data_IF_788057492868
#
_entry.id   IF_788057492868
#
_cell.length_a   1.000
_cell.length_b   1.000
_cell.length_c   1.000
_cell.angle_alpha   90.00
_cell.angle_beta   90.00
_cell.angle_gamma   90.00
#
_symmetry.space_group_name_H-M   'P 1'
#
loop_
_entity.id
_entity.type
_entity.pdbx_description
1 polymer ?
#
# COMPACT_ATOMS: atom_id res chain seq x y z
N UNK A 1 -3.71 8.65 -2.59
CA UNK A 1 -4.17 7.61 -3.31
C UNK A 1 -2.80 6.71 -3.09
N UNK A 2 -2.90 5.62 -1.96
CA UNK A 2 -1.70 4.96 -2.15
C UNK A 2 -2.01 3.31 -1.61
N UNK A 3 -1.51 2.77 -1.71
CA UNK A 3 -1.82 1.11 -1.55
C UNK A 3 -0.81 1.08 -1.04
N UNK A 4 -0.75 -0.17 0.34
CA UNK A 4 0.20 -0.82 1.25
C UNK A 4 0.30 -2.16 0.98
N UNK A 5 1.29 -2.89 0.39
CA UNK A 5 0.95 -4.03 0.88
C UNK A 5 2.65 -4.86 1.08
N UNK A 6 2.65 -5.13 2.38
CA UNK A 6 4.05 -4.80 3.03
C UNK A 6 4.32 -6.43 2.83
N UNK A 7 3.20 -7.31 2.37
CA UNK A 7 3.60 -9.07 1.89
C UNK A 7 2.67 -9.51 0.65
N UNK A 8 3.40 -10.14 -0.14
CA UNK A 8 2.41 -10.68 -0.94
C UNK A 8 1.37 -10.96 -0.76
N UNK A 9 1.10 -12.14 0.38
CA UNK A 9 -0.06 -12.31 1.15
C UNK A 9 -1.03 -11.42 1.42
N UNK A 10 -2.27 -11.22 1.28
CA UNK A 10 -3.65 -10.32 1.42
C UNK A 10 -3.67 -9.83 2.80
N UNK A 11 -4.16 -11.17 3.56
CA UNK A 11 -4.14 -11.68 5.00
C UNK A 11 -3.33 -10.63 5.45
N UNK A 12 -2.40 -11.06 5.40
CA UNK A 12 -0.72 -10.55 6.17
C UNK A 12 -0.73 -8.62 6.10
N UNK A 13 -1.28 -8.67 4.17
CA UNK A 13 -1.01 -7.25 4.44
C UNK A 13 -1.44 -6.29 4.72
N UNK A 14 -3.09 -6.83 5.45
CA UNK A 14 -4.12 -6.27 6.20
C UNK A 14 -4.15 -5.90 7.69
N UNK A 15 -3.47 -7.09 8.01
CA UNK A 15 -3.33 -7.37 9.67
C UNK A 15 -1.76 -6.25 10.24
N UNK A 16 -0.74 -6.41 9.20
CA UNK A 16 -0.01 -5.45 9.06
C UNK A 16 -0.04 -3.74 9.72
N UNK A 17 -1.16 -3.34 8.64
CA UNK A 17 -1.06 -2.35 8.73
C UNK A 17 -1.90 -1.66 10.48
N UNK A 18 -1.39 -0.39 10.62
CA UNK A 18 -2.26 0.00 11.70
C UNK A 18 -3.84 0.90 11.64
N UNK A 19 -4.58 1.11 12.29
CA UNK A 19 -5.85 1.06 12.02
C UNK A 19 -6.28 2.37 11.00
N UNK A 20 -4.96 3.30 11.10
CA UNK A 20 -5.43 4.69 10.46
C UNK A 20 -5.09 4.14 8.65
N UNK A 21 -3.80 3.42 8.48
CA UNK A 21 -3.53 3.11 7.45
C UNK A 21 -4.51 2.34 6.61
N UNK A 22 -4.74 0.73 7.29
CA UNK A 22 -5.94 0.23 7.38
C UNK A 22 -7.34 0.55 7.01
N UNK A 23 -8.11 1.54 7.48
CA UNK A 23 -9.16 2.92 7.38
C UNK A 23 -9.06 3.15 5.71
N UNK A 24 -8.04 3.82 5.46
CA UNK A 24 -7.72 4.18 4.35
C UNK A 24 -7.79 3.33 3.10
N UNK A 25 -7.21 2.28 3.64
CA UNK A 25 -7.13 0.82 2.10
C UNK A 25 -8.28 0.35 2.09
N UNK A 26 -9.39 0.29 2.43
CA UNK A 26 -10.58 0.66 2.00
C UNK A 26 -11.47 1.24 1.40
N UNK A 27 -10.60 2.71 1.60
CA UNK A 27 -11.26 3.80 0.44
C UNK A 27 -10.51 3.67 -0.38
N UNK A 28 -8.99 3.46 -0.42
CA UNK A 28 -8.35 3.92 -1.63
C UNK A 28 -8.15 2.48 -2.86
N UNK A 29 -8.30 1.40 -2.11
CA UNK A 29 -8.53 -0.16 -3.59
C UNK A 29 -9.57 0.29 -4.26
N UNK A 30 -10.74 0.73 -3.62
CA UNK A 30 -11.81 0.90 -4.24
C UNK A 30 -12.04 2.32 -5.13
N UNK A 31 -10.89 2.98 -5.10
CA UNK A 31 -10.65 4.90 -5.94
C UNK A 31 -9.81 3.81 -6.93
N UNK A 32 -8.69 2.54 -6.52
CA UNK A 32 -7.88 2.57 -7.39
C UNK A 32 -8.86 1.83 -8.73
N UNK A 33 -9.71 0.69 -8.11
CA UNK A 33 -10.54 -0.17 -8.97
C UNK A 33 -11.51 0.45 -9.85
N UNK A 34 -11.82 1.40 -9.36
CA UNK A 34 -12.84 2.68 -10.06
C UNK A 34 -12.23 3.41 -11.13
N UNK A 35 -10.84 3.44 -10.60
CA UNK A 35 -10.17 4.60 -11.90
C UNK A 35 -9.78 3.78 -12.75
N UNK A 36 -9.10 2.04 -12.54
CA UNK A 36 -9.04 1.54 -13.36
C UNK A 36 -10.22 1.31 -14.58
N UNK A 37 -11.27 1.13 -13.66
CA UNK A 37 -12.68 0.84 -14.82
C UNK A 37 -12.73 1.89 -15.26
N UNK A 38 -12.37 3.12 -15.03
CA UNK A 38 -12.71 4.52 -16.21
C UNK A 38 -11.32 4.56 -17.46
N UNK A 39 -10.35 4.18 -16.86
CA UNK A 39 -9.35 4.03 -18.06
C UNK A 39 -10.07 2.84 -19.09
N UNK A 40 -10.15 2.24 -18.50
CA UNK A 40 -10.45 0.92 -19.70
C UNK A 40 -12.28 1.13 -20.36
N UNK A 41 -12.82 2.14 -19.86
CA UNK A 41 -14.08 3.05 -20.80
C UNK A 41 -15.35 2.11 -20.54
N UNK A 42 -15.07 1.16 -19.13
CA UNK A 42 -16.31 0.26 -18.65
C UNK A 42 -17.25 1.56 -17.67
N UNK A 43 -16.81 2.57 -17.13
CA UNK A 43 -17.06 2.99 -16.17
C UNK A 43 -17.00 4.19 -16.78
N UNK A 44 -18.52 4.92 -17.30
CA UNK A 44 -18.73 5.86 -18.04
C UNK A 44 -18.99 7.43 -17.03
N UNK A 45 -18.75 7.57 -15.90
CA UNK A 45 -19.43 8.61 -15.01
C UNK A 45 -19.20 10.25 -15.15
N UNK A 46 -18.22 10.65 -16.62
CA UNK A 46 -17.51 11.47 -16.45
C UNK A 46 -16.67 11.83 -15.43
N UNK A 47 -16.12 11.41 -15.16
CA UNK A 47 -14.96 11.68 -13.93
C UNK A 47 -13.65 11.35 -14.68
N UNK A 48 -12.42 12.12 -14.28
CA UNK A 48 -11.20 11.68 -14.72
C UNK A 48 -10.07 12.02 -14.05
N UNK A 49 -10.30 11.62 -12.08
CA UNK A 49 -9.27 11.65 -11.21
C UNK A 49 -8.91 10.23 -11.47
N UNK A 50 -7.28 10.91 -11.08
CA UNK A 50 -6.35 9.57 -11.00
C UNK A 50 -6.35 8.49 -11.91
N UNK A 51 -6.53 8.30 -13.16
CA UNK A 51 -6.34 7.89 -13.75
C UNK A 51 -4.66 7.52 -14.81
N UNK A 52 -4.13 8.94 -14.21
CA UNK A 52 -2.62 8.39 -14.24
C UNK A 52 -1.59 8.55 -13.30
N UNK A 53 -2.37 7.86 -12.08
CA UNK A 53 -1.56 8.11 -11.02
C UNK A 53 -0.65 6.72 -11.15
N UNK A 54 0.41 6.52 -10.33
CA UNK A 54 1.37 5.58 -10.41
C UNK A 54 1.05 3.61 -10.39
N UNK A 55 0.14 3.63 -9.50
CA UNK A 55 -0.36 2.48 -8.56
C UNK A 55 -1.68 2.04 -9.32
N UNK A 56 -2.18 3.08 -10.19
CA UNK A 56 -3.32 3.07 -11.38
C UNK A 56 -2.50 2.28 -12.27
N UNK A 57 -2.51 3.05 -12.93
CA UNK A 57 -0.74 2.28 -14.04
C UNK A 57 -0.41 0.88 -13.78
N UNK A 58 0.22 0.56 -12.14
CA UNK A 58 1.21 -0.42 -11.87
C UNK A 58 -0.19 -1.51 -12.16
N UNK A 59 -1.13 -1.27 -11.59
CA UNK A 59 -2.47 -2.42 -11.72
C UNK A 59 -3.34 -2.59 -13.16
N UNK A 60 -3.16 -1.74 -13.56
CA UNK A 60 -3.77 -1.69 -14.99
C UNK A 60 -2.75 -2.57 -15.83
N UNK A 61 -1.70 -2.36 -16.11
CA UNK A 61 -0.74 -3.00 -16.77
C UNK A 61 -1.08 -4.16 -17.07
N UNK A 62 -0.95 -4.95 -15.82
CA UNK A 62 -1.00 -6.42 -16.02
C UNK A 62 -2.35 -7.08 -15.52
N UNK A 63 -3.33 -6.50 -16.17
CA UNK A 63 -4.55 -5.65 -15.58
C UNK A 63 -5.00 -6.87 -13.65
N UNK A 64 -4.20 -6.70 -12.77
CA UNK A 64 -4.17 -7.35 -11.59
C UNK A 64 -5.61 -6.88 -11.04
N UNK A 65 -7.09 -6.79 -11.63
CA UNK A 65 -7.65 -6.08 -10.76
C UNK A 65 -8.54 -7.30 -9.76
N UNK A 66 -7.94 -8.79 -10.37
CA UNK A 66 -8.43 -10.08 -9.34
C UNK A 66 -7.30 -9.50 -7.68
N UNK A 67 -6.36 -9.28 -7.94
CA UNK A 67 -5.53 -9.20 -7.46
C UNK A 67 -5.93 -8.17 -6.29
N UNK A 68 -6.41 -6.76 -6.44
CA UNK A 68 -6.69 -5.95 -5.92
C UNK A 68 -8.12 -6.09 -5.04
N UNK A 69 -8.98 -6.67 -5.91
CA UNK A 69 -10.26 -6.93 -5.58
C UNK A 69 -10.07 -8.45 -4.02
N UNK A 70 -9.32 -9.03 -4.29
CA UNK A 70 -8.70 -10.18 -2.48
C UNK A 70 -8.23 -9.13 -1.78
N UNK A 71 -7.73 -8.39 -1.92
CA UNK A 71 -6.88 -7.19 -1.19
C UNK A 71 -7.53 -6.48 -0.39
N UNK A 72 -8.63 -5.74 -1.26
CA UNK A 72 -9.81 -5.24 -0.39
C UNK A 72 -10.39 -5.90 -0.01
N UNK A 73 -11.13 -6.90 -0.04
CA UNK A 73 -11.59 -7.96 0.88
C UNK A 73 -11.26 -8.60 2.20
N UNK A 74 -9.69 -8.61 2.01
CA UNK A 74 -8.84 -8.90 3.23
C UNK A 74 -8.56 -7.75 3.58
N UNK A 75 -8.71 -6.50 3.26
CA UNK A 75 -9.22 -5.54 4.28
C UNK A 75 -10.23 -5.06 5.07
N UNK A 76 -11.20 -5.04 4.54
CA UNK A 76 -12.19 -5.25 5.01
C UNK A 76 -12.78 -6.58 6.52
N UNK A 77 -12.08 -7.53 5.83
CA UNK A 77 -12.51 -8.64 7.16
C UNK A 77 -11.14 -8.02 8.50
N UNK A 78 -10.22 -7.99 7.89
CA UNK A 78 -9.66 -7.54 9.09
C UNK A 78 -9.76 -6.08 9.80
N UNK A 79 -10.46 -5.14 9.07
CA UNK A 79 -11.00 -4.41 9.78
C UNK A 79 -12.68 -4.59 10.41
N UNK A 80 -13.11 -5.42 10.31
CA UNK A 80 -14.23 -5.79 11.24
C UNK A 80 -13.82 -6.77 12.28
N UNK A 81 -12.51 -7.53 12.31
CA UNK A 81 -11.90 -8.57 13.00
C UNK A 81 -11.58 -7.94 14.05
N UNK A 82 -11.08 -6.37 13.71
CA UNK A 82 -10.77 -5.29 14.75
C UNK A 82 -12.05 -4.93 15.77
N UNK A 83 -13.05 -5.12 15.02
CA UNK A 83 -14.40 -4.31 15.83
C UNK A 83 -14.83 -3.06 15.63
N UNK A 84 -14.38 -2.74 14.49
CA UNK A 84 -14.27 -1.25 13.35
C UNK A 84 -15.79 -1.82 12.61
N UNK A 85 -16.97 -0.67 12.55
CA UNK A 85 -17.95 -0.75 11.44
C UNK A 85 -17.37 -0.39 10.45
N UNK A 86 -17.94 -1.44 9.21
CA UNK A 86 -17.54 -0.95 7.71
C UNK A 86 -18.72 -0.63 6.93
N UNK A 87 -18.52 0.35 6.02
CA UNK A 87 -19.58 0.64 5.03
C UNK A 87 -19.54 0.89 3.84
N UNK A 88 -18.27 -0.05 3.51
CA UNK A 88 -17.51 0.02 1.98
C UNK A 88 -17.84 -1.13 1.23
N UNK A 89 -18.26 -1.26 0.10
CA UNK A 89 -18.32 -2.13 -0.19
C UNK A 89 -18.03 -2.18 -2.00
N UNK A 90 -17.95 -3.26 -2.80
CA UNK A 90 -17.89 -3.49 -4.13
C UNK A 90 -19.05 -3.66 -4.97
N UNK A 91 -20.15 -4.03 -4.46
CA UNK A 91 -21.38 -4.42 -4.62
C UNK A 91 -21.71 -3.68 -6.07
N UNK A 92 -21.30 -2.18 -5.87
CA UNK A 92 -21.70 -1.06 -6.91
C UNK A 92 -20.94 -0.91 -7.93
N UNK A 93 -19.96 -1.91 -8.39
CA UNK A 93 -19.44 -1.84 -9.31
C UNK A 93 -18.65 -3.47 -9.53
N UNK A 94 -19.02 -4.61 -8.87
CA UNK A 94 -18.64 -5.60 -9.15
C UNK A 94 -18.90 -6.26 -10.67
N UNK A 95 -20.31 -5.80 -11.26
CA UNK A 95 -20.61 -6.37 -12.17
C UNK A 95 -20.01 -5.69 -13.56
N UNK A 96 -19.26 -4.59 -13.56
CA UNK A 96 -18.33 -3.94 -14.16
C UNK A 96 -17.50 -4.23 -14.01
N UNK A 97 -16.23 -4.74 -12.67
CA UNK A 97 -14.98 -5.38 -12.69
C UNK A 97 -15.21 -6.85 -13.34
N UNK A 98 -16.03 -7.52 -13.54
CA UNK A 98 -16.12 -8.93 -14.53
C UNK A 98 -16.46 -8.40 -15.91
N UNK A 99 -16.34 -7.54 -16.02
CA UNK A 99 -15.69 -7.05 -17.64
C UNK A 99 -14.69 -6.87 -18.20
N UNK A 100 -14.16 -6.78 -16.96
CA UNK A 100 -12.29 -6.63 -17.11
C UNK A 100 -11.80 -8.33 -17.52
N UNK A 101 -10.83 -8.41 -18.24
CA UNK A 101 -10.33 -9.32 -18.71
C UNK A 101 -8.89 -9.30 -17.71
N UNK A 102 -9.20 -10.36 -16.60
CA UNK A 102 -7.76 -9.28 -15.44
C UNK A 102 -6.67 -11.03 -15.81
N UNK A 103 -5.73 -10.53 -15.44
CA UNK A 103 -4.36 -11.88 -16.03
C UNK A 103 -4.19 -12.66 -14.25
N UNK A 104 -3.94 -13.77 -14.10
CA UNK A 104 -3.64 -14.56 -12.77
C UNK A 104 -2.15 -13.63 -12.39
N UNK A 105 -1.71 -12.99 -10.84
CA UNK A 105 -0.79 -12.90 -10.61
C UNK A 105 -1.25 -11.24 -9.58
N UNK A 106 0.06 -11.08 -9.33
CA UNK A 106 0.14 -9.94 -8.35
C UNK A 106 1.22 -8.81 -8.97
N UNK A 107 0.95 -7.44 -9.00
CA UNK A 107 1.82 -6.80 -9.29
C UNK A 107 3.17 -7.04 -8.22
N UNK A 108 2.42 -7.05 -7.11
CA UNK A 108 3.69 -6.92 -5.55
C UNK A 108 4.43 -7.96 -5.64
N UNK A 109 5.25 -7.61 -5.87
CA UNK A 109 6.69 -8.87 -5.56
C UNK A 109 7.18 -8.63 -4.26
N UNK A 110 8.32 -9.43 -4.02
CA UNK A 110 8.67 -9.67 -2.40
C UNK A 110 9.31 -8.62 -1.82
N UNK A 111 9.89 -8.04 -3.47
CA UNK A 111 11.26 -6.64 -3.34
C UNK A 111 10.09 -5.44 -3.50
N UNK A 112 8.95 -5.20 -3.79
CA UNK A 112 8.01 -4.08 -3.78
C UNK A 112 7.43 -4.40 -2.54
N UNK A 113 6.93 -5.47 -1.83
CA UNK A 113 6.02 -5.71 -0.42
C UNK A 113 7.46 -4.84 0.52
N UNK A 114 8.62 -5.07 0.68
CA UNK A 114 9.93 -4.67 1.44
C UNK A 114 9.98 -3.11 0.98
N UNK A 115 9.97 -2.56 0.24
CA UNK A 115 9.56 -1.28 0.07
C UNK A 115 8.27 -0.54 0.61
N UNK A 116 7.00 -1.24 0.57
CA UNK A 116 5.86 -0.91 1.32
C UNK A 116 6.78 -0.92 2.99
N UNK A 117 6.95 -2.62 3.12
CA UNK A 117 7.28 -1.89 5.03
C UNK A 117 8.29 -0.80 5.41
N UNK A 118 9.29 -0.70 4.10
CA UNK A 118 10.15 0.72 4.65
C UNK A 118 9.42 1.62 4.57
N UNK A 119 8.87 1.76 3.65
CA UNK A 119 7.87 3.44 3.72
C UNK A 119 6.78 3.50 4.91
N UNK A 120 6.11 2.34 5.43
CA UNK A 120 5.30 2.32 6.66
C UNK A 120 6.16 2.80 8.00
N UNK A 121 7.94 2.08 8.05
CA UNK A 121 8.55 2.26 9.02
C UNK A 121 8.88 3.53 9.25
N UNK A 122 8.66 4.55 8.12
CA UNK A 122 9.25 6.21 8.15
C UNK A 122 7.99 6.63 8.41
N UNK A 123 6.87 6.32 8.08
CA UNK A 123 5.73 6.64 7.98
C UNK A 123 4.67 6.13 9.61
N UNK A 124 5.36 5.33 10.38
CA UNK A 124 5.18 5.16 11.89
C UNK A 124 6.37 4.33 12.54
N UNK A 125 7.48 5.01 12.97
CA UNK A 125 8.80 3.80 13.48
C UNK A 125 8.39 3.27 14.51
N UNK A 126 7.84 3.75 15.20
CA UNK A 126 7.94 2.67 16.62
C UNK A 126 6.45 1.70 16.39
N UNK A 127 4.97 2.20 15.54
CA UNK A 127 4.28 1.06 15.60
C UNK A 127 5.48 -0.18 14.78
N UNK A 128 5.72 -0.03 13.73
CA UNK A 128 6.19 -0.76 12.39
C UNK A 128 7.38 -1.23 12.88
N UNK A 129 8.19 -0.57 13.86
CA UNK A 129 9.51 -1.27 14.33
C UNK A 129 9.09 -2.61 15.33
N UNK A 130 8.37 -2.37 16.14
CA UNK A 130 7.94 -3.41 16.86
C UNK A 130 7.14 -4.72 16.23
N UNK A 131 6.83 -4.33 15.11
CA UNK A 131 5.91 -5.36 14.07
C UNK A 131 6.39 -6.32 13.49
N UNK A 132 8.03 -5.32 12.86
CA UNK A 132 8.92 -6.11 12.14
C UNK A 132 9.41 -7.12 12.68
N UNK A 133 9.94 -8.39 12.21
CA UNK A 133 11.14 -9.57 12.74
C UNK A 133 12.33 -9.22 12.90
N UNK A 134 13.09 -9.88 13.57
CA UNK A 134 14.44 -9.32 13.28
C UNK A 134 14.86 -9.60 12.07
N UNK A 135 14.32 -10.71 11.16
CA UNK A 135 14.97 -10.49 9.84
C UNK A 135 14.66 -9.83 9.07
N UNK A 136 13.51 -9.14 8.84
CA UNK A 136 12.96 -8.14 8.23
C UNK A 136 13.28 -6.98 8.45
N UNK A 137 13.77 -6.42 9.64
CA UNK A 137 14.26 -5.23 10.27
C UNK A 137 15.60 -5.29 9.53
N UNK A 138 16.46 -6.40 10.05
CA UNK A 138 17.71 -6.66 9.27
C UNK A 138 17.77 -6.30 7.79
N UNK A 139 16.97 -6.87 7.18
CA UNK A 139 16.89 -7.13 5.76
C UNK A 139 16.66 -5.33 5.30
N UNK A 140 15.70 -4.65 5.65
CA UNK A 140 15.39 -3.41 5.63
C UNK A 140 16.46 -2.42 5.76
N UNK A 141 17.71 -2.80 7.13
CA UNK A 141 18.69 -1.82 7.62
C UNK A 141 20.09 -2.50 6.11
N UNK A 142 20.16 -3.47 6.07
CA UNK A 142 21.30 -3.98 5.21
C UNK A 142 21.07 -3.48 3.60
N UNK A 143 19.79 -3.53 2.86
CA UNK A 143 19.20 -3.59 1.47
C UNK A 143 19.11 -1.78 1.57
N UNK A 144 19.55 -1.23 0.03
CA UNK A 144 19.42 0.30 0.07
C UNK A 144 18.03 0.29 -0.93
N UNK A 145 17.64 1.12 -0.19
CA UNK A 145 15.70 1.48 -1.10
C UNK A 145 15.92 1.33 -2.54
N UNK A 146 14.86 0.48 -3.10
CA UNK A 146 14.96 0.58 -4.79
C UNK A 146 13.84 1.27 -5.20
N UNK A 147 13.45 2.20 -6.32
CA UNK A 147 13.24 3.22 -6.76
C UNK A 147 11.22 2.84 -6.88
N UNK A 148 10.67 2.90 -6.67
CA UNK A 148 8.91 2.61 -7.04
C UNK A 148 8.24 4.19 -7.19
N UNK A 149 7.40 4.12 -8.71
CA UNK A 149 7.15 5.45 -8.99
C UNK A 149 5.79 4.83 -8.56
N UNK A 150 5.15 6.44 -7.29
CA UNK A 150 3.52 5.83 -6.83
C UNK A 150 4.02 5.27 -5.37
N UNK A 151 4.97 4.72 -5.16
CA UNK A 151 5.47 4.17 -3.65
C UNK A 151 6.40 4.62 -2.74
N UNK A 152 8.03 4.73 -2.68
CA UNK A 152 8.55 5.36 -2.46
C UNK A 152 9.79 6.23 -3.42
N UNK A 153 9.46 6.80 -4.55
CA UNK A 153 10.47 7.28 -5.48
C UNK A 153 10.43 8.93 -4.58
N UNK A 154 9.85 9.29 -4.06
CA UNK A 154 10.24 10.62 -2.96
C UNK A 154 11.35 10.62 -2.27
N UNK A 155 11.23 9.27 -1.56
CA UNK A 155 12.41 9.12 -1.06
C UNK A 155 13.53 9.23 -1.11
N UNK A 156 14.06 9.28 -2.45
CA UNK A 156 15.24 9.49 -3.24
C UNK A 156 15.34 10.61 -3.25
N UNK A 157 14.50 12.02 -3.50
CA UNK A 157 14.56 12.91 -2.74
C UNK A 157 14.95 13.81 -1.75
N UNK A 158 14.98 12.45 -0.26
CA UNK A 158 15.16 12.97 1.01
C UNK A 158 16.12 11.71 1.55
N UNK A 159 17.11 11.24 0.81
CA UNK A 159 17.72 10.00 1.28
C UNK A 159 18.93 10.25 2.20
N UNK A 160 19.64 11.56 2.47
CA UNK A 160 20.53 11.77 3.51
C UNK A 160 19.79 11.95 4.97
N UNK A 161 18.59 12.29 5.05
CA UNK A 161 17.52 12.32 5.93
C UNK A 161 16.98 10.74 6.48
N UNK A 162 16.48 9.89 5.13
CA UNK A 162 16.64 8.81 5.42
C UNK A 162 17.24 7.87 5.72
N UNK A 163 19.15 7.88 5.39
CA UNK A 163 20.10 7.68 5.72
C UNK A 163 20.48 7.52 7.22
N UNK A 164 19.99 8.88 7.83
CA UNK A 164 20.37 9.25 9.21
C UNK A 164 19.32 8.45 10.07
N UNK A 165 18.16 8.39 9.54
CA UNK A 165 17.45 7.31 10.38
C UNK A 165 16.96 5.85 10.60
N UNK A 166 17.86 5.36 9.23
CA UNK A 166 18.27 3.92 9.24
C UNK A 166 19.18 3.65 10.17
N UNK A 167 20.36 4.89 10.06
CA UNK A 167 21.72 4.32 10.78
C UNK A 167 21.55 4.33 12.42
N UNK A 168 20.63 5.57 13.04
CA UNK A 168 20.09 5.74 14.26
C UNK A 168 19.08 4.18 14.60
N UNK A 169 18.36 3.58 13.79
CA UNK A 169 17.89 2.35 13.78
C UNK A 169 18.65 1.53 14.06
N UNK A 170 19.76 1.58 13.30
CA UNK A 170 20.63 0.34 13.19
C UNK A 170 21.69 0.49 14.63
N UNK A 171 21.97 1.63 15.26
CA UNK A 171 21.86 1.76 16.62
C UNK A 171 20.82 1.54 17.77
N UNK A 172 19.90 1.00 17.57
CA UNK A 172 18.98 0.81 18.63
C UNK A 172 18.07 2.22 18.94
N UNK A 173 18.17 3.00 18.08
CA UNK A 173 17.41 4.16 18.65
C UNK A 173 16.43 4.08 17.77
N UNK A 174 15.01 4.47 18.40
CA UNK A 174 13.77 4.28 17.27
C UNK A 174 13.17 5.46 17.59
N UNK A 175 13.43 6.74 16.38
CA UNK A 175 12.84 8.22 16.93
C UNK A 175 11.23 7.93 16.27
N UNK A 176 10.36 7.88 17.53
CA UNK A 176 9.19 7.91 16.88
C UNK A 176 8.37 9.45 16.29
N UNK A 177 9.14 10.32 16.22
CA UNK A 177 8.46 12.08 15.09
C UNK A 177 8.96 11.11 13.83
N UNK A 178 9.97 10.15 13.65
CA UNK A 178 9.82 9.93 11.58
C UNK A 178 10.48 10.71 10.71
N UNK A 179 10.59 10.39 9.81
CA UNK A 179 11.20 11.32 8.64
C UNK A 179 10.27 12.53 8.40
N UNK A 180 9.07 12.62 8.56
CA UNK A 180 8.08 13.57 7.99
C UNK A 180 7.46 14.32 8.84
N UNK A 181 7.40 15.83 8.73
CA UNK A 181 6.85 16.76 9.18
C UNK A 181 5.49 16.25 10.60
N UNK A 182 5.43 16.31 11.67
CA UNK A 182 3.58 16.00 11.86
C UNK A 182 3.28 17.16 11.47
N UNK A 183 1.82 16.80 10.76
CA UNK A 183 1.06 17.83 9.98
C UNK A 183 0.28 18.18 11.49
N UNK A 184 0.37 19.67 11.78
CA UNK A 184 -0.14 20.29 13.44
C UNK A 184 -1.68 20.55 12.58
#
# INVERSE_FOLDING_TARGET
MQVFRPYVDHGRSAAFLDDRRLGKQRVELKQVLLAILRRRGVLRDGRRGWLSHPIVLMYDAGPYVEDLVRYFYAAIDEWTRRGFRNSISLDDVEPLLKQIEGVPGSPVTEDLAREYRRVLLLKEPCFYYRRLTAEELAELLSIPPRPYNGVNLWLFDMLEVYETFMNRLAAGEVDCAGVFPRRR
#
